data_IF_155928626881
#
_entry.id   IF_155928626881
#
_cell.length_a   1.000
_cell.length_b   1.000
_cell.length_c   1.000
_cell.angle_alpha   90.00
_cell.angle_beta   90.00
_cell.angle_gamma   90.00
#
_symmetry.space_group_name_H-M   'P 1'
#
loop_
_entity.id
_entity.type
_entity.pdbx_description
1 polymer ?
#
# COMPACT_ATOMS: atom_id res chain seq x y z
N UNK A 1 -3.52 10.60 4.92
CA UNK A 1 -2.68 9.75 3.57
C UNK A 1 -2.70 8.21 3.63
N UNK A 2 -2.81 7.65 2.96
CA UNK A 2 -3.05 6.51 2.22
C UNK A 2 -1.87 6.17 1.32
N UNK A 3 -1.72 4.73 1.90
CA UNK A 3 -0.85 4.33 1.35
C UNK A 3 -1.30 3.04 0.19
N UNK A 4 -0.52 2.98 -0.72
CA UNK A 4 -1.26 1.45 -1.21
C UNK A 4 -0.27 0.78 -1.41
N UNK A 5 -0.75 -0.64 -1.24
CA UNK A 5 0.06 -1.92 -1.63
C UNK A 5 -0.29 -2.45 -2.74
N UNK A 6 0.55 -2.54 -3.51
CA UNK A 6 0.64 -3.44 -5.01
C UNK A 6 1.91 -4.42 -4.76
N UNK A 7 1.51 -5.84 -5.18
CA UNK A 7 2.30 -6.79 -5.56
C UNK A 7 2.69 -6.75 -6.82
N UNK A 8 4.10 -6.52 -7.11
CA UNK A 8 4.87 -6.99 -8.51
C UNK A 8 5.78 -8.23 -8.68
N UNK A 9 5.39 -9.21 -9.64
CA UNK A 9 5.60 -10.29 -9.38
C UNK A 9 6.52 -9.99 -10.45
N UNK A 10 8.40 -10.15 -10.09
CA UNK A 10 9.83 -10.37 -10.43
C UNK A 10 9.71 -12.19 -10.37
N UNK A 11 10.46 -12.71 -11.70
CA UNK A 11 10.46 -13.71 -11.84
C UNK A 11 11.58 -14.69 -10.74
N UNK A 12 11.73 -13.83 -9.78
CA UNK A 12 12.49 -14.76 -8.34
C UNK A 12 11.81 -13.78 -7.22
N UNK A 13 11.01 -14.67 -6.50
CA UNK A 13 10.38 -14.22 -4.87
C UNK A 13 9.11 -13.09 -4.87
N UNK A 14 8.01 -13.76 -4.43
CA UNK A 14 6.81 -12.91 -4.14
C UNK A 14 7.18 -11.84 -3.01
N UNK A 15 7.20 -10.32 -3.90
CA UNK A 15 7.98 -9.17 -3.15
C UNK A 15 6.37 -8.40 -3.48
N UNK A 16 6.11 -7.98 -2.19
CA UNK A 16 5.24 -6.78 -1.33
C UNK A 16 5.78 -5.69 -1.89
N UNK A 17 5.67 -4.65 -2.89
CA UNK A 17 6.07 -3.73 -3.63
C UNK A 17 4.87 -2.39 -2.47
N UNK A 18 5.46 -1.69 -1.50
CA UNK A 18 4.39 -0.26 -0.60
C UNK A 18 4.71 1.14 -0.96
N UNK A 19 3.55 1.56 -2.39
CA UNK A 19 3.36 2.51 -2.93
C UNK A 19 2.70 3.27 -2.71
N UNK A 20 3.38 4.70 -2.12
CA UNK A 20 2.71 5.89 -1.60
C UNK A 20 2.23 6.82 -2.39
N UNK A 21 0.86 6.96 -3.22
CA UNK A 21 0.56 8.21 -3.64
C UNK A 21 0.29 9.15 -2.82
N UNK A 22 1.07 10.53 -3.05
CA UNK A 22 0.81 11.80 -2.28
C UNK A 22 -0.05 12.55 -3.91
N UNK A 23 -1.36 12.45 -3.73
CA UNK A 23 -1.99 13.47 -4.36
C UNK A 23 -1.72 14.93 -4.32
N UNK A 24 -1.08 15.53 -4.87
CA UNK A 24 -1.11 17.04 -4.88
C UNK A 24 -1.26 17.08 -6.32
N UNK A 25 -2.06 17.98 -6.74
CA UNK A 25 -3.05 18.03 -8.40
C UNK A 25 -1.98 17.76 -9.50
N UNK A 26 -2.04 17.27 -10.49
CA UNK A 26 -2.08 17.01 -12.07
C UNK A 26 -0.40 15.87 -11.78
N UNK A 27 0.52 15.78 -10.92
CA UNK A 27 1.45 14.78 -10.86
C UNK A 27 1.17 14.03 -9.87
N UNK A 28 1.76 12.44 -9.94
CA UNK A 28 1.63 11.41 -9.35
C UNK A 28 2.71 11.32 -8.88
N UNK A 29 3.77 11.89 -7.95
CA UNK A 29 4.58 11.33 -7.38
C UNK A 29 4.61 9.93 -6.32
N UNK A 30 5.19 9.20 -6.95
CA UNK A 30 5.48 8.02 -6.46
C UNK A 30 6.85 7.57 -5.28
N UNK A 31 5.92 7.44 -3.87
CA UNK A 31 7.26 7.07 -3.31
C UNK A 31 7.19 5.73 -2.73
N UNK A 32 8.26 4.78 -2.62
CA UNK A 32 8.58 3.29 -2.69
C UNK A 32 8.66 3.59 -0.74
N UNK A 33 8.21 2.27 0.10
CA UNK A 33 7.91 2.44 1.17
C UNK A 33 8.90 0.90 1.35
N UNK A 34 10.14 0.46 2.00
CA UNK A 34 9.66 -0.50 2.86
C UNK A 34 8.45 -1.27 3.13
N UNK A 35 8.37 -2.44 2.93
CA UNK A 35 7.07 -3.31 3.60
C UNK A 35 7.07 -3.11 5.16
N UNK A 36 9.07 -3.44 5.85
CA UNK A 36 9.03 -3.64 6.96
C UNK A 36 9.03 -2.33 7.67
N UNK A 37 9.25 -1.02 6.86
CA UNK A 37 8.40 -0.36 7.76
C UNK A 37 6.98 0.07 8.10
N UNK A 38 6.61 -0.40 7.83
CA UNK A 38 4.87 -0.70 8.03
C UNK A 38 4.77 -2.50 9.33
N UNK A 39 3.75 -1.53 10.24
CA UNK A 39 2.61 -1.77 11.22
C UNK A 39 1.49 -2.31 10.83
N UNK A 40 1.41 -3.41 10.61
CA UNK A 40 -0.22 -3.31 9.96
C UNK A 40 -0.95 -3.64 11.46
N UNK A 41 -2.02 -3.29 11.23
CA UNK A 41 -3.33 -3.44 12.52
C UNK A 41 -4.48 -3.76 11.50
N UNK A 42 -5.78 -3.33 12.51
CA UNK A 42 -6.61 -3.70 12.31
C UNK A 42 -7.35 -3.52 10.97
N UNK A 43 -8.23 -4.41 10.25
CA UNK A 43 -9.02 -4.29 8.70
C UNK A 43 -10.06 -3.03 9.10
N UNK A 44 -9.94 -1.75 8.53
CA UNK A 44 -11.28 -0.98 8.69
C UNK A 44 -12.09 -0.77 7.31
N UNK A 45 -11.53 -1.32 6.65
CA UNK A 45 -12.10 -1.52 5.36
C UNK A 45 -12.27 -2.53 4.10
N UNK A 46 -13.37 -2.59 3.19
CA UNK A 46 -13.43 -3.45 2.18
C UNK A 46 -14.27 -2.89 0.98
N UNK A 47 -13.68 -2.67 -0.07
CA UNK A 47 -14.17 -2.28 -1.38
C UNK A 47 -13.51 -2.99 -2.81
N UNK A 48 -14.37 -2.95 -3.99
CA UNK A 48 -14.30 -3.10 -4.99
C UNK A 48 -12.65 -3.54 -5.41
N UNK A 49 -11.88 -2.51 -5.14
CA UNK A 49 -10.47 -2.19 -5.62
C UNK A 49 -9.40 -2.89 -4.17
N UNK A 50 -9.84 -3.26 -3.41
CA UNK A 50 -9.12 -4.04 -2.09
C UNK A 50 -9.30 -4.31 -0.70
N UNK A 51 -8.62 -3.93 0.11
CA UNK A 51 -8.82 -4.19 1.27
C UNK A 51 -8.02 -3.13 2.12
N UNK A 52 -8.58 -1.99 2.94
CA UNK A 52 -7.95 -1.42 3.80
C UNK A 52 -7.55 -1.52 5.38
N UNK A 53 -6.56 -1.32 6.18
CA UNK A 53 -6.02 -1.62 7.03
C UNK A 53 -5.67 -0.17 7.77
N UNK A 54 -5.97 -0.08 9.04
CA UNK A 54 -5.25 0.82 9.36
C UNK A 54 -3.72 -0.06 9.77
N UNK A 55 -2.41 0.96 9.71
CA UNK A 55 -1.29 0.91 10.23
C UNK A 55 -0.30 1.78 11.05
N UNK A 56 0.60 2.13 11.31
CA UNK A 56 1.79 2.49 11.97
C UNK A 56 3.14 2.93 10.58
N UNK A 57 3.26 3.72 9.95
CA UNK A 57 4.43 4.11 9.54
C UNK A 57 5.77 4.02 10.53
N UNK A 58 6.47 3.43 10.68
CA UNK A 58 7.33 3.59 11.87
C UNK A 58 8.43 4.84 11.72
N UNK A 59 8.64 4.78 10.15
CA UNK A 59 10.36 5.75 10.13
C UNK A 59 9.22 7.29 10.72
N UNK A 60 7.84 7.62 10.20
CA UNK A 60 7.47 8.70 10.49
C UNK A 60 6.88 9.02 11.59
N UNK A 61 6.61 7.79 12.76
CA UNK A 61 5.89 8.09 13.11
C UNK A 61 3.74 7.97 13.18
N UNK A 62 3.66 8.08 12.22
CA UNK A 62 2.05 8.45 11.76
C UNK A 62 1.47 7.15 11.35
N UNK A 63 0.05 7.42 11.72
CA UNK A 63 -1.08 6.59 11.34
C UNK A 63 -1.21 6.82 10.48
N UNK A 64 -1.56 5.84 9.04
CA UNK A 64 -2.21 5.20 7.87
C UNK A 64 -3.27 4.85 8.05
N UNK A 65 -3.50 4.87 6.63
CA UNK A 65 -4.41 3.78 6.05
C UNK A 65 -4.05 2.91 4.68
N UNK A 66 -3.67 1.36 4.95
CA UNK A 66 -2.99 1.10 3.94
C UNK A 66 -3.54 0.20 3.08
N UNK A 67 -4.32 0.40 1.89
CA UNK A 67 -4.83 0.23 1.24
C UNK A 67 -3.95 -1.47 0.46
N UNK A 68 -4.51 -2.84 0.38
CA UNK A 68 -4.06 -3.72 0.03
C UNK A 68 -5.19 -3.91 -1.56
N UNK A 69 -4.31 -3.62 -2.66
CA UNK A 69 -5.05 -3.63 -4.05
C UNK A 69 -5.24 -5.23 -4.21
N UNK A 70 -6.39 -5.44 -5.53
CA UNK A 70 -7.03 -6.64 -5.74
C UNK A 70 -6.39 -6.77 -6.94
N UNK A 71 -5.68 -8.16 -7.03
CA UNK A 71 -4.75 -8.33 -8.47
C UNK A 71 -5.96 -8.63 -8.86
N UNK A 72 -7.04 -8.31 -10.09
CA UNK A 72 -7.59 -8.90 -11.25
C UNK A 72 -6.11 -9.78 -12.15
N UNK A 73 -6.22 -11.18 -11.67
CA UNK A 73 -5.97 -12.12 -12.28
C UNK A 73 -6.40 -11.71 -13.98
N UNK A 74 -5.88 -11.82 -15.20
CA UNK A 74 -6.42 -11.44 -16.33
C UNK A 74 -6.35 -13.38 -16.80
N UNK A 75 -7.68 -13.51 -16.72
CA UNK A 75 -8.10 -14.56 -17.46
C UNK A 75 -6.97 -14.87 -18.53
#
# INVERSE_FOLDING_TARGET
>A
STIDLSRTESSTKNETKVVVHRQTGKIADYIEIDYNDLEIYDKCGRGSFGTVYRGLWKSRNKIVAIKKLLQLENE
#
